data_IF_985931736743
#
_entry.id   IF_985931736743
#
_cell.length_a   1.000
_cell.length_b   1.000
_cell.length_c   1.000
_cell.angle_alpha   90.00
_cell.angle_beta   90.00
_cell.angle_gamma   90.00
#
_symmetry.space_group_name_H-M   'P 1'
#
loop_
_entity.id
_entity.type
_entity.pdbx_description
1 polymer ?
2 non-polymer ?
3 water ?
#
# COMPACT_ATOMS: atom_id res chain seq x y z
N UNK A 2 4.51 19.45 17.75
CA UNK A 2 3.80 19.88 16.54
C UNK A 2 4.64 19.53 15.32
N UNK A 3 3.98 19.55 14.18
CA UNK A 3 4.54 19.26 12.88
C UNK A 3 4.88 20.56 12.17
N UNK A 4 6.04 20.59 11.51
CA UNK A 4 6.49 21.75 10.73
C UNK A 4 6.72 21.33 9.27
N UNK A 5 5.69 21.52 8.43
CA UNK A 5 5.76 21.02 7.05
C UNK A 5 6.91 21.69 6.30
N UNK A 6 7.28 22.91 6.68
CA UNK A 6 8.40 23.57 6.02
C UNK A 6 9.70 22.83 6.26
N UNK A 7 9.92 22.33 7.48
CA UNK A 7 11.16 21.62 7.77
C UNK A 7 11.16 20.25 7.11
N UNK A 8 10.00 19.58 7.09
CA UNK A 8 9.85 18.31 6.38
C UNK A 8 10.21 18.48 4.91
N UNK A 9 9.57 19.45 4.24
CA UNK A 9 9.81 19.64 2.81
C UNK A 9 11.28 19.86 2.51
N UNK A 10 12.02 20.41 3.47
CA UNK A 10 13.44 20.65 3.28
C UNK A 10 14.23 19.34 3.18
N UNK A 11 13.66 18.22 3.63
CA UNK A 11 14.31 16.92 3.47
C UNK A 11 14.10 16.32 2.08
N UNK A 12 13.20 16.87 1.25
CA UNK A 12 12.81 16.21 0.00
C UNK A 12 13.32 16.94 -1.24
N UNK A 13 14.44 16.51 -1.82
CA UNK A 13 15.02 17.28 -2.93
C UNK A 13 14.13 17.43 -4.15
N UNK A 14 13.21 16.50 -4.40
CA UNK A 14 12.34 16.62 -5.57
C UNK A 14 11.41 17.81 -5.44
N UNK A 15 11.05 18.19 -4.22
CA UNK A 15 10.02 19.21 -4.06
C UNK A 15 10.46 20.58 -4.58
N UNK A 16 11.76 20.79 -4.83
CA UNK A 16 12.29 22.01 -5.45
C UNK A 16 12.25 21.97 -6.97
N UNK A 17 11.77 20.89 -7.56
CA UNK A 17 11.77 20.72 -9.00
C UNK A 17 10.81 21.71 -9.66
N UNK A 18 11.11 22.04 -10.90
CA UNK A 18 10.20 22.78 -11.76
C UNK A 18 9.65 21.86 -12.84
N UNK A 19 8.38 22.01 -13.14
CA UNK A 19 7.73 21.25 -14.20
C UNK A 19 7.14 22.27 -15.17
N UNK A 20 7.47 22.13 -16.45
CA UNK A 20 6.83 22.96 -17.47
C UNK A 20 7.06 24.46 -17.18
N UNK A 21 8.27 24.80 -16.76
CA UNK A 21 8.60 26.15 -16.36
C UNK A 21 8.10 26.57 -14.99
N UNK A 22 7.17 25.84 -14.39
CA UNK A 22 6.53 26.25 -13.15
C UNK A 22 6.92 25.35 -11.98
N UNK A 23 6.80 25.82 -10.74
CA UNK A 23 7.27 25.01 -9.61
C UNK A 23 6.31 23.87 -9.33
N UNK A 24 6.88 22.71 -9.02
CA UNK A 24 6.10 21.48 -8.93
C UNK A 24 5.16 21.50 -7.73
N UNK A 25 3.96 21.02 -7.93
CA UNK A 25 3.07 20.67 -6.84
C UNK A 25 2.77 19.19 -7.01
N UNK A 26 3.48 18.35 -6.27
CA UNK A 26 3.31 16.91 -6.37
C UNK A 26 2.13 16.46 -5.51
N UNK A 27 0.99 16.22 -6.16
CA UNK A 27 -0.24 15.79 -5.49
C UNK A 27 -0.61 14.37 -5.85
N UNK A 28 0.40 13.49 -5.93
CA UNK A 28 0.21 12.12 -6.40
C UNK A 28 1.01 11.12 -5.58
N UNK A 29 1.16 11.36 -4.28
CA UNK A 29 1.90 10.44 -3.41
C UNK A 29 1.18 9.10 -3.24
N UNK A 30 -0.12 9.04 -3.53
CA UNK A 30 -0.81 7.76 -3.42
C UNK A 30 -0.35 6.79 -4.50
N UNK A 31 0.09 7.31 -5.65
CA UNK A 31 0.66 6.44 -6.68
C UNK A 31 2.09 6.05 -6.32
N UNK A 32 2.90 7.02 -5.91
CA UNK A 32 4.15 6.72 -5.24
C UNK A 32 4.60 7.99 -4.53
N UNK A 33 5.29 7.81 -3.41
CA UNK A 33 5.68 8.95 -2.60
C UNK A 33 7.08 9.40 -2.94
N UNK A 34 7.34 10.70 -2.75
CA UNK A 34 8.70 11.20 -2.81
C UNK A 34 9.51 10.67 -1.63
N UNK A 35 10.83 10.82 -1.73
CA UNK A 35 11.71 10.21 -0.77
C UNK A 35 12.64 11.27 -0.18
N UNK A 36 12.84 11.27 1.13
CA UNK A 36 13.79 12.22 1.73
C UNK A 36 15.22 11.76 1.52
N UNK A 37 16.13 12.73 1.49
CA UNK A 37 17.53 12.40 1.26
C UNK A 37 18.10 11.50 2.35
N UNK A 38 17.48 11.46 3.53
CA UNK A 38 17.85 10.47 4.53
C UNK A 38 17.68 9.05 3.99
N UNK A 39 16.60 8.81 3.23
CA UNK A 39 16.37 7.51 2.62
C UNK A 39 17.32 7.30 1.44
N UNK A 40 17.41 8.31 0.56
CA UNK A 40 18.22 8.19 -0.66
C UNK A 40 19.68 7.97 -0.30
N UNK A 41 20.19 8.76 0.66
CA UNK A 41 21.59 8.67 1.07
C UNK A 41 21.89 7.42 1.87
N UNK A 42 20.94 6.92 2.67
CA UNK A 42 21.18 5.68 3.40
C UNK A 42 21.49 4.54 2.43
N UNK A 43 20.61 4.33 1.44
CA UNK A 43 20.91 3.39 0.37
C UNK A 43 22.24 3.73 -0.32
N UNK A 44 22.43 4.99 -0.72
CA UNK A 44 23.66 5.37 -1.41
C UNK A 44 24.88 5.08 -0.55
N UNK A 45 24.85 5.42 0.74
CA UNK A 45 26.03 5.18 1.58
C UNK A 45 26.26 3.69 1.81
N UNK A 46 25.19 2.87 1.80
CA UNK A 46 25.38 1.44 1.90
C UNK A 46 26.13 0.91 0.68
N UNK A 47 25.69 1.29 -0.53
CA UNK A 47 26.42 0.89 -1.73
C UNK A 47 27.86 1.42 -1.70
N UNK A 48 28.06 2.63 -1.18
CA UNK A 48 29.35 3.29 -1.23
C UNK A 48 30.37 2.70 -0.26
N UNK A 49 29.94 2.16 0.88
CA UNK A 49 30.89 1.80 1.94
C UNK A 49 30.69 0.42 2.55
N UNK A 50 29.51 -0.18 2.45
CA UNK A 50 29.22 -1.41 3.16
C UNK A 50 28.68 -2.55 2.32
N UNK A 51 28.78 -2.46 0.99
CA UNK A 51 28.08 -3.40 0.14
C UNK A 51 28.73 -4.78 0.12
N UNK A 52 27.91 -5.83 0.26
CA UNK A 52 28.31 -7.22 0.02
C UNK A 52 27.06 -8.06 -0.19
N UNK A 53 27.27 -9.31 -0.61
CA UNK A 53 26.18 -10.27 -0.60
C UNK A 53 25.79 -10.58 0.85
N UNK A 54 24.55 -10.97 1.06
CA UNK A 54 24.09 -11.21 2.42
C UNK A 54 23.77 -12.69 2.62
N UNK A 55 23.72 -13.07 3.91
CA UNK A 55 23.39 -14.37 4.48
C UNK A 55 24.49 -15.42 4.27
N UNK A 56 24.69 -15.91 3.05
CA UNK A 56 25.91 -16.67 2.79
C UNK A 56 27.15 -15.82 3.11
N UNK A 57 28.28 -16.50 3.25
CA UNK A 57 29.56 -15.81 3.37
C UNK A 57 29.91 -15.43 4.79
N UNK A 58 31.19 -15.58 5.13
CA UNK A 58 31.62 -15.30 6.48
C UNK A 58 32.47 -14.05 6.59
N UNK A 59 32.80 -13.38 5.48
CA UNK A 59 33.70 -12.24 5.65
C UNK A 59 32.96 -11.05 6.26
N UNK A 60 33.72 -10.01 6.58
CA UNK A 60 33.19 -8.96 7.44
C UNK A 60 32.04 -8.20 6.80
N UNK A 61 32.23 -7.72 5.56
CA UNK A 61 31.18 -6.92 4.92
C UNK A 61 29.90 -7.71 4.80
N UNK A 62 30.00 -8.99 4.45
CA UNK A 62 28.83 -9.83 4.31
C UNK A 62 28.12 -9.98 5.64
N UNK A 63 28.86 -10.20 6.72
CA UNK A 63 28.23 -10.31 8.02
C UNK A 63 27.59 -9.00 8.46
N UNK A 64 28.24 -7.87 8.16
CA UNK A 64 27.65 -6.59 8.59
C UNK A 64 26.44 -6.22 7.73
N UNK A 65 26.47 -6.58 6.45
CA UNK A 65 25.29 -6.36 5.63
C UNK A 65 24.14 -7.23 6.08
N UNK A 66 24.42 -8.48 6.46
CA UNK A 66 23.37 -9.37 6.93
C UNK A 66 22.73 -8.82 8.21
N UNK A 67 23.56 -8.32 9.13
CA UNK A 67 23.05 -7.66 10.32
C UNK A 67 22.12 -6.52 9.94
N UNK A 68 22.56 -5.64 9.03
CA UNK A 68 21.72 -4.52 8.62
C UNK A 68 20.37 -4.99 8.10
N UNK A 69 20.36 -6.04 7.27
CA UNK A 69 19.12 -6.54 6.69
C UNK A 69 18.15 -7.03 7.74
N UNK A 70 18.61 -7.93 8.63
CA UNK A 70 17.71 -8.46 9.65
C UNK A 70 17.36 -7.43 10.71
N UNK A 71 18.17 -6.38 10.90
CA UNK A 71 17.72 -5.30 11.77
C UNK A 71 16.56 -4.54 11.15
N UNK A 72 16.58 -4.38 9.83
CA UNK A 72 15.45 -3.73 9.18
C UNK A 72 14.20 -4.61 9.31
N UNK A 73 14.37 -5.92 9.21
CA UNK A 73 13.22 -6.80 9.46
C UNK A 73 12.66 -6.60 10.88
N UNK A 74 13.55 -6.44 11.87
CA UNK A 74 13.09 -6.20 13.24
C UNK A 74 12.40 -4.84 13.36
N UNK A 75 12.98 -3.79 12.77
CA UNK A 75 12.37 -2.46 12.86
C UNK A 75 11.01 -2.42 12.16
N UNK A 76 10.91 -3.06 11.01
CA UNK A 76 9.62 -3.17 10.35
C UNK A 76 8.60 -3.89 11.24
N UNK A 77 8.98 -5.04 11.80
CA UNK A 77 8.04 -5.78 12.67
C UNK A 77 7.57 -4.93 13.86
N UNK A 78 8.44 -4.07 14.39
CA UNK A 78 8.03 -3.14 15.46
C UNK A 78 7.15 -2.03 14.94
N UNK A 79 7.42 -1.53 13.74
CA UNK A 79 6.62 -0.45 13.16
C UNK A 79 5.13 -0.85 13.09
N UNK A 80 4.82 -2.08 12.66
CA UNK A 80 3.43 -2.51 12.56
C UNK A 80 3.00 -3.34 13.77
N UNK A 81 3.84 -3.39 14.81
CA UNK A 81 3.56 -4.12 16.05
C UNK A 81 3.26 -5.60 15.81
N UNK A 82 4.08 -6.24 15.00
CA UNK A 82 4.05 -7.70 14.91
C UNK A 82 4.70 -8.30 16.16
N UNK A 83 4.20 -9.45 16.57
CA UNK A 83 4.76 -10.05 17.78
C UNK A 83 6.22 -10.38 17.57
N UNK A 84 6.58 -10.83 16.38
CA UNK A 84 7.91 -11.36 16.08
C UNK A 84 8.37 -10.84 14.72
N UNK A 85 9.66 -10.54 14.61
CA UNK A 85 10.21 -10.17 13.31
C UNK A 85 10.20 -11.34 12.34
N UNK A 86 10.14 -12.58 12.85
CA UNK A 86 10.12 -13.75 11.99
C UNK A 86 8.75 -13.96 11.36
N UNK A 87 7.80 -13.05 11.62
CA UNK A 87 6.50 -13.01 10.97
C UNK A 87 6.47 -12.10 9.75
N UNK A 88 7.60 -11.50 9.38
CA UNK A 88 7.67 -10.57 8.26
C UNK A 88 8.51 -11.17 7.14
N UNK A 89 8.00 -11.07 5.93
CA UNK A 89 8.67 -11.55 4.73
C UNK A 89 8.96 -10.35 3.84
N UNK A 90 10.19 -10.26 3.32
CA UNK A 90 10.51 -9.22 2.36
C UNK A 90 9.96 -9.60 0.99
N UNK A 91 9.24 -8.69 0.35
CA UNK A 91 8.71 -8.90 -1.00
C UNK A 91 8.93 -7.62 -1.80
N UNK A 92 8.63 -7.69 -3.10
CA UNK A 92 8.84 -6.53 -3.97
C UNK A 92 7.85 -5.40 -3.68
N UNK A 93 6.73 -5.74 -3.05
CA UNK A 93 5.70 -4.77 -2.72
C UNK A 93 4.37 -5.47 -2.52
N UNK A 94 3.35 -4.65 -2.29
CA UNK A 94 2.01 -5.17 -2.03
C UNK A 94 1.61 -6.26 -3.02
N UNK A 95 1.91 -6.07 -4.31
CA UNK A 95 1.41 -6.99 -5.34
C UNK A 95 2.08 -8.36 -5.27
N UNK A 96 3.41 -8.41 -5.10
CA UNK A 96 4.03 -9.72 -4.92
C UNK A 96 3.58 -10.35 -3.61
N UNK A 97 3.44 -9.56 -2.55
CA UNK A 97 2.99 -10.10 -1.28
C UNK A 97 1.62 -10.76 -1.37
N UNK A 98 0.69 -10.11 -2.08
CA UNK A 98 -0.62 -10.73 -2.27
C UNK A 98 -0.51 -11.99 -3.12
N UNK A 99 0.34 -11.98 -4.16
CA UNK A 99 0.51 -13.18 -5.00
C UNK A 99 1.13 -14.32 -4.22
N UNK A 100 2.05 -14.01 -3.30
CA UNK A 100 2.68 -15.06 -2.51
C UNK A 100 1.67 -15.76 -1.63
N UNK A 101 0.82 -15.01 -0.91
CA UNK A 101 -0.25 -15.61 -0.12
C UNK A 101 -1.20 -16.40 -1.04
N UNK A 102 -1.59 -15.82 -2.17
CA UNK A 102 -2.58 -16.47 -3.01
C UNK A 102 -2.08 -17.80 -3.54
N UNK A 103 -0.77 -17.94 -3.76
CA UNK A 103 -0.24 -19.22 -4.24
C UNK A 103 0.17 -20.14 -3.08
N UNK A 104 1.10 -19.69 -2.23
CA UNK A 104 1.56 -20.50 -1.12
C UNK A 104 0.41 -20.92 -0.20
N UNK A 105 -0.36 -19.96 0.31
CA UNK A 105 -1.44 -20.32 1.22
C UNK A 105 -2.73 -20.66 0.48
N UNK A 106 -3.09 -19.87 -0.53
CA UNK A 106 -4.34 -20.09 -1.23
C UNK A 106 -4.45 -21.50 -1.82
N UNK A 107 -3.41 -21.94 -2.52
CA UNK A 107 -3.49 -23.23 -3.22
C UNK A 107 -3.65 -24.41 -2.27
N UNK A 108 -3.30 -24.28 -1.00
CA UNK A 108 -3.41 -25.40 -0.09
C UNK A 108 -4.47 -25.21 0.98
N UNK A 109 -5.31 -24.18 0.85
CA UNK A 109 -6.39 -23.97 1.81
C UNK A 109 -7.71 -23.56 1.16
N UNK A 110 -7.77 -23.45 -0.17
CA UNK A 110 -8.98 -23.08 -0.88
C UNK A 110 -9.28 -24.18 -1.88
N UNK A 111 -10.29 -24.98 -1.58
CA UNK A 111 -10.72 -26.11 -2.38
C UNK A 111 -11.87 -25.70 -3.29
N UNK A 112 -12.13 -26.54 -4.30
CA UNK A 112 -13.28 -26.32 -5.16
C UNK A 112 -14.56 -26.28 -4.32
N UNK A 113 -15.46 -25.37 -4.66
CA UNK A 113 -16.64 -25.13 -3.86
C UNK A 113 -16.46 -24.16 -2.71
N UNK A 114 -15.24 -23.69 -2.44
CA UNK A 114 -15.10 -22.68 -1.40
C UNK A 114 -15.37 -21.29 -1.99
N UNK A 115 -15.39 -20.29 -1.13
CA UNK A 115 -15.55 -18.92 -1.61
C UNK A 115 -14.59 -18.00 -0.85
N UNK A 116 -14.14 -16.97 -1.58
CA UNK A 116 -13.30 -15.88 -1.08
C UNK A 116 -14.09 -14.58 -1.22
N UNK A 117 -13.98 -13.71 -0.22
CA UNK A 117 -14.66 -12.42 -0.25
C UNK A 117 -13.62 -11.31 -0.44
N UNK A 118 -13.80 -10.50 -1.48
CA UNK A 118 -13.10 -9.23 -1.62
C UNK A 118 -14.15 -8.12 -1.63
N UNK A 119 -13.75 -6.89 -1.95
CA UNK A 119 -14.71 -5.80 -1.99
C UNK A 119 -14.65 -5.09 -3.34
N UNK A 120 -15.70 -4.36 -3.65
CA UNK A 120 -15.78 -3.67 -4.92
C UNK A 120 -14.76 -2.52 -5.05
N UNK A 121 -14.17 -2.07 -3.95
CA UNK A 121 -13.26 -0.93 -3.94
C UNK A 121 -11.79 -1.34 -4.01
N UNK A 122 -11.53 -2.64 -4.17
CA UNK A 122 -10.17 -3.16 -4.14
C UNK A 122 -9.31 -2.66 -5.31
N UNK A 123 -8.04 -2.50 -5.01
CA UNK A 123 -7.04 -2.32 -6.05
C UNK A 123 -6.92 -3.62 -6.85
N UNK A 124 -6.39 -3.51 -8.06
CA UNK A 124 -6.21 -4.71 -8.88
C UNK A 124 -5.26 -5.72 -8.22
N UNK A 125 -4.26 -5.24 -7.44
CA UNK A 125 -3.40 -6.17 -6.71
C UNK A 125 -4.22 -7.04 -5.75
N UNK A 126 -5.35 -6.56 -5.27
CA UNK A 126 -6.17 -7.36 -4.38
C UNK A 126 -7.41 -7.95 -5.09
N UNK A 127 -7.41 -8.01 -6.43
CA UNK A 127 -8.44 -8.69 -7.20
C UNK A 127 -7.82 -9.80 -8.04
N UNK A 128 -6.86 -9.45 -8.90
CA UNK A 128 -6.38 -10.42 -9.91
C UNK A 128 -5.77 -11.65 -9.27
N UNK A 129 -4.97 -11.56 -8.20
CA UNK A 129 -4.49 -12.81 -7.58
C UNK A 129 -5.60 -13.75 -7.15
N UNK A 130 -6.70 -13.24 -6.57
CA UNK A 130 -7.78 -14.12 -6.12
C UNK A 130 -8.62 -14.63 -7.28
N UNK A 131 -8.74 -13.87 -8.36
CA UNK A 131 -9.37 -14.41 -9.55
C UNK A 131 -8.55 -15.57 -10.10
N UNK A 132 -7.23 -15.43 -10.09
CA UNK A 132 -6.38 -16.50 -10.58
C UNK A 132 -6.51 -17.72 -9.68
N UNK A 133 -6.56 -17.50 -8.36
CA UNK A 133 -6.70 -18.61 -7.44
C UNK A 133 -8.05 -19.30 -7.59
N UNK A 134 -9.14 -18.52 -7.69
CA UNK A 134 -10.45 -19.12 -7.87
C UNK A 134 -10.53 -19.92 -9.16
N UNK A 135 -9.84 -19.48 -10.21
CA UNK A 135 -9.80 -20.25 -11.44
C UNK A 135 -8.98 -21.53 -11.28
N UNK A 136 -7.87 -21.47 -10.55
CA UNK A 136 -7.06 -22.68 -10.39
C UNK A 136 -7.80 -23.76 -9.62
N UNK A 137 -8.51 -23.41 -8.54
CA UNK A 137 -9.06 -24.41 -7.62
C UNK A 137 -10.55 -24.60 -7.78
N UNK A 138 -11.23 -23.77 -8.55
CA UNK A 138 -12.66 -23.91 -8.69
C UNK A 138 -13.47 -23.33 -7.54
N UNK A 139 -13.10 -22.14 -7.06
CA UNK A 139 -13.81 -21.47 -5.98
C UNK A 139 -14.49 -20.22 -6.53
N UNK A 140 -15.27 -19.56 -5.69
CA UNK A 140 -16.05 -18.40 -6.08
C UNK A 140 -15.53 -17.15 -5.40
N UNK A 141 -15.38 -16.06 -6.17
CA UNK A 141 -14.97 -14.78 -5.64
C UNK A 141 -16.23 -13.96 -5.37
N UNK A 142 -16.51 -13.67 -4.11
CA UNK A 142 -17.65 -12.85 -3.77
C UNK A 142 -17.21 -11.43 -3.47
N UNK A 143 -18.13 -10.48 -3.65
CA UNK A 143 -17.78 -9.08 -3.60
C UNK A 143 -18.67 -8.34 -2.61
N UNK A 144 -18.05 -7.62 -1.67
CA UNK A 144 -18.77 -6.71 -0.80
C UNK A 144 -19.06 -5.46 -1.62
N UNK A 145 -20.32 -5.09 -1.84
CA UNK A 145 -20.62 -3.93 -2.69
C UNK A 145 -20.44 -2.62 -1.94
N UNK A 146 -20.54 -1.54 -2.71
CA UNK A 146 -20.31 -0.18 -2.25
C UNK A 146 -21.63 0.57 -2.03
N UNK A 147 -21.59 1.53 -1.10
CA UNK A 147 -22.61 2.55 -0.98
C UNK A 147 -22.24 3.76 -1.83
N UNK A 148 -23.20 4.61 -2.15
CA UNK A 148 -22.84 5.86 -2.88
C UNK A 148 -21.71 6.66 -2.25
N UNK A 149 -21.61 6.68 -0.92
CA UNK A 149 -20.59 7.52 -0.28
C UNK A 149 -19.20 6.89 -0.31
N UNK A 150 -19.01 5.79 -1.02
CA UNK A 150 -17.70 5.16 -1.01
C UNK A 150 -17.39 4.28 0.17
N UNK A 151 -18.37 3.98 1.03
CA UNK A 151 -18.19 2.98 2.07
C UNK A 151 -18.74 1.62 1.65
N UNK A 152 -18.32 0.58 2.37
CA UNK A 152 -18.81 -0.77 2.13
C UNK A 152 -20.27 -0.92 2.60
N UNK A 153 -21.07 -1.63 1.81
CA UNK A 153 -22.41 -2.10 2.20
C UNK A 153 -22.23 -3.24 3.20
N UNK A 154 -21.93 -2.87 4.45
CA UNK A 154 -21.65 -3.88 5.46
C UNK A 154 -22.82 -4.84 5.71
N UNK A 155 -24.06 -4.45 5.40
CA UNK A 155 -25.19 -5.35 5.64
C UNK A 155 -25.20 -6.54 4.69
N UNK A 156 -24.36 -6.56 3.66
CA UNK A 156 -24.35 -7.74 2.80
C UNK A 156 -23.48 -8.87 3.33
N UNK A 157 -22.68 -8.62 4.37
CA UNK A 157 -21.81 -9.67 4.89
C UNK A 157 -22.57 -10.93 5.30
N UNK A 158 -23.77 -10.87 5.89
CA UNK A 158 -24.47 -12.12 6.25
C UNK A 158 -24.69 -13.06 5.07
N UNK A 159 -24.94 -12.51 3.88
CA UNK A 159 -25.15 -13.33 2.69
C UNK A 159 -23.86 -13.71 1.98
N UNK A 160 -22.74 -13.05 2.28
CA UNK A 160 -21.50 -13.46 1.64
C UNK A 160 -20.75 -14.50 2.45
N UNK A 161 -20.74 -14.36 3.78
CA UNK A 161 -20.04 -15.27 4.65
C UNK A 161 -20.86 -16.53 4.90
N UNK A 162 -20.22 -17.69 4.81
CA UNK A 162 -20.82 -18.95 5.20
C UNK A 162 -19.72 -19.90 5.66
N UNK A 163 -20.05 -21.17 5.83
CA UNK A 163 -19.05 -22.11 6.33
C UNK A 163 -17.92 -22.30 5.32
N UNK A 164 -18.21 -22.22 4.02
CA UNK A 164 -17.23 -22.40 2.96
C UNK A 164 -16.33 -21.18 2.72
N UNK A 165 -16.46 -20.09 3.50
CA UNK A 165 -15.65 -18.90 3.28
C UNK A 165 -14.25 -19.11 3.85
N UNK A 166 -13.28 -19.24 2.97
CA UNK A 166 -11.92 -19.52 3.42
C UNK A 166 -11.19 -18.23 3.77
N UNK A 167 -11.43 -17.16 3.02
CA UNK A 167 -10.61 -15.96 3.15
C UNK A 167 -11.41 -14.70 2.82
N UNK A 168 -11.20 -13.66 3.63
CA UNK A 168 -11.57 -12.29 3.29
C UNK A 168 -10.30 -11.51 2.95
N UNK A 169 -10.30 -10.86 1.79
CA UNK A 169 -9.18 -10.01 1.37
C UNK A 169 -9.73 -8.60 1.15
N UNK A 170 -9.26 -7.65 1.95
CA UNK A 170 -9.95 -6.38 2.12
C UNK A 170 -8.91 -5.29 2.25
N UNK A 171 -9.24 -4.10 1.76
CA UNK A 171 -8.31 -2.99 1.83
C UNK A 171 -8.49 -2.24 3.15
N UNK A 172 -7.37 -1.73 3.65
CA UNK A 172 -7.39 -0.92 4.86
C UNK A 172 -7.87 0.50 4.55
N UNK A 173 -7.30 1.10 3.51
CA UNK A 173 -7.69 2.41 3.01
C UNK A 173 -7.77 2.31 1.49
N UNK A 174 -8.83 2.88 0.91
CA UNK A 174 -9.00 2.87 -0.53
C UNK A 174 -8.04 3.86 -1.20
N UNK A 175 -7.16 3.34 -2.06
CA UNK A 175 -6.27 4.19 -2.85
C UNK A 175 -7.02 5.23 -3.68
N UNK A 176 -8.32 5.08 -3.87
CA UNK A 176 -9.10 6.02 -4.68
C UNK A 176 -9.95 6.93 -3.78
N UNK A 177 -10.82 6.35 -2.97
CA UNK A 177 -11.80 7.16 -2.25
C UNK A 177 -11.30 7.66 -0.92
N UNK A 178 -10.24 7.05 -0.38
CA UNK A 178 -9.77 7.43 0.93
C UNK A 178 -10.58 6.85 2.07
N UNK A 179 -11.52 5.95 1.78
CA UNK A 179 -12.31 5.28 2.81
C UNK A 179 -11.42 4.42 3.69
N UNK A 180 -11.67 4.43 4.99
CA UNK A 180 -10.99 3.49 5.87
C UNK A 180 -12.00 2.47 6.40
N UNK A 181 -11.68 1.21 6.21
CA UNK A 181 -12.67 0.18 6.46
C UNK A 181 -12.61 -0.31 7.92
N UNK A 182 -13.75 -0.68 8.49
CA UNK A 182 -13.74 -1.12 9.89
C UNK A 182 -13.12 -2.50 10.05
N UNK A 183 -11.78 -2.56 9.95
CA UNK A 183 -11.08 -3.85 9.85
C UNK A 183 -11.22 -4.68 11.11
N UNK A 184 -11.10 -4.05 12.28
CA UNK A 184 -11.20 -4.79 13.53
C UNK A 184 -12.48 -5.64 13.56
N UNK A 185 -13.62 -5.01 13.29
CA UNK A 185 -14.90 -5.72 13.42
C UNK A 185 -15.08 -6.73 12.30
N UNK A 186 -14.66 -6.39 11.07
CA UNK A 186 -14.79 -7.35 9.98
C UNK A 186 -13.94 -8.59 10.23
N UNK A 187 -12.77 -8.43 10.84
CA UNK A 187 -11.91 -9.57 11.12
C UNK A 187 -12.53 -10.45 12.19
N UNK A 188 -13.17 -9.84 13.19
CA UNK A 188 -13.93 -10.60 14.16
C UNK A 188 -14.96 -11.49 13.46
N UNK A 189 -15.76 -10.89 12.57
CA UNK A 189 -16.80 -11.66 11.91
C UNK A 189 -16.21 -12.76 11.06
N UNK A 190 -15.16 -12.45 10.29
CA UNK A 190 -14.56 -13.45 9.43
C UNK A 190 -13.94 -14.57 10.23
N UNK A 191 -13.44 -14.24 11.43
CA UNK A 191 -12.86 -15.28 12.26
C UNK A 191 -13.93 -16.17 12.87
N UNK A 192 -15.15 -15.64 13.06
CA UNK A 192 -16.22 -16.49 13.59
C UNK A 192 -16.58 -17.62 12.63
N UNK A 193 -16.32 -17.46 11.34
CA UNK A 193 -16.54 -18.52 10.37
C UNK A 193 -15.28 -19.32 10.05
N UNK A 194 -14.24 -19.16 10.85
CA UNK A 194 -12.97 -19.81 10.55
C UNK A 194 -12.34 -19.37 9.26
N UNK A 195 -12.60 -18.12 8.83
CA UNK A 195 -11.93 -17.55 7.67
C UNK A 195 -10.75 -16.66 8.12
N UNK A 196 -9.67 -16.69 7.33
CA UNK A 196 -8.56 -15.77 7.54
C UNK A 196 -8.84 -14.44 6.81
N UNK A 197 -8.16 -13.39 7.25
CA UNK A 197 -8.23 -12.07 6.60
C UNK A 197 -6.83 -11.64 6.16
N UNK A 198 -6.67 -11.42 4.86
CA UNK A 198 -5.56 -10.61 4.35
C UNK A 198 -6.01 -9.16 4.25
N UNK A 199 -5.19 -8.26 4.77
CA UNK A 199 -5.43 -6.82 4.70
C UNK A 199 -4.44 -6.20 3.73
N UNK A 200 -4.96 -5.43 2.77
CA UNK A 200 -4.13 -4.59 1.92
C UNK A 200 -3.99 -3.24 2.59
N UNK A 201 -2.78 -2.93 3.07
CA UNK A 201 -2.53 -1.75 3.88
C UNK A 201 -1.59 -0.79 3.17
N UNK A 202 -1.56 -0.90 1.84
CA UNK A 202 -0.66 -0.08 1.04
C UNK A 202 -0.90 1.40 1.25
N UNK A 203 -2.14 1.79 1.54
CA UNK A 203 -2.48 3.20 1.70
C UNK A 203 -2.74 3.57 3.15
N UNK A 204 -2.42 2.70 4.10
CA UNK A 204 -2.61 3.00 5.51
C UNK A 204 -1.32 3.35 6.24
N UNK A 205 -0.24 2.61 5.98
CA UNK A 205 0.86 2.60 6.94
C UNK A 205 1.56 3.93 7.01
N UNK A 206 1.28 4.86 6.08
CA UNK A 206 1.91 6.17 6.04
C UNK A 206 1.04 7.27 6.62
N UNK A 207 -0.19 6.95 7.03
CA UNK A 207 -1.12 7.98 7.47
C UNK A 207 -1.43 7.93 8.97
N UNK A 208 -1.32 6.78 9.61
CA UNK A 208 -1.49 6.69 11.05
C UNK A 208 -0.85 5.39 11.53
N UNK A 209 -0.62 5.25 12.83
CA UNK A 209 -0.03 4.00 13.34
C UNK A 209 -0.87 2.77 12.94
N UNK A 210 -0.21 1.63 12.87
CA UNK A 210 -0.85 0.39 12.47
C UNK A 210 -0.37 -0.71 13.39
N UNK A 211 -1.30 -1.52 13.89
CA UNK A 211 -1.04 -2.49 14.94
C UNK A 211 -1.67 -3.81 14.49
N UNK A 212 -0.87 -4.72 13.94
CA UNK A 212 -1.44 -5.96 13.41
C UNK A 212 -1.88 -6.90 14.53
N UNK A 213 -1.29 -6.78 15.72
CA UNK A 213 -1.81 -7.59 16.82
C UNK A 213 -3.18 -7.08 17.25
N UNK A 214 -3.38 -5.77 17.27
CA UNK A 214 -4.70 -5.23 17.60
C UNK A 214 -5.74 -5.53 16.52
N UNK A 215 -5.35 -5.56 15.23
CA UNK A 215 -6.32 -5.88 14.20
C UNK A 215 -6.63 -7.36 14.17
N UNK A 216 -5.68 -8.18 14.63
CA UNK A 216 -5.73 -9.64 14.56
C UNK A 216 -5.82 -10.15 13.13
N UNK A 217 -5.41 -9.35 12.16
CA UNK A 217 -5.32 -9.82 10.78
C UNK A 217 -4.36 -10.99 10.68
N UNK A 218 -4.58 -11.83 9.67
CA UNK A 218 -3.74 -12.99 9.45
C UNK A 218 -2.60 -12.68 8.49
N UNK A 219 -2.88 -11.87 7.47
CA UNK A 219 -1.88 -11.33 6.59
C UNK A 219 -2.06 -9.82 6.47
N UNK A 220 -0.95 -9.11 6.32
CA UNK A 220 -0.94 -7.67 6.07
C UNK A 220 0.19 -7.38 5.09
N UNK A 221 -0.02 -6.44 4.17
CA UNK A 221 0.96 -6.14 3.13
C UNK A 221 1.00 -4.64 2.91
N UNK A 222 2.20 -4.09 2.70
CA UNK A 222 2.33 -2.70 2.24
C UNK A 222 3.59 -2.59 1.38
N UNK A 223 3.82 -1.38 0.84
CA UNK A 223 4.88 -1.14 -0.13
C UNK A 223 5.83 -0.05 0.33
N UNK A 224 7.13 -0.29 0.13
CA UNK A 224 8.12 0.69 0.54
C UNK A 224 7.93 2.04 -0.11
N UNK A 225 7.68 2.05 -1.43
CA UNK A 225 7.75 3.30 -2.18
C UNK A 225 6.61 4.25 -1.86
N UNK A 227 5.64 4.50 1.37
CA UNK A 227 6.08 4.92 2.69
C UNK A 227 7.33 5.78 2.64
N UNK A 228 7.44 6.65 1.62
CA UNK A 228 8.58 7.56 1.44
C UNK A 228 9.88 6.81 1.29
N UNK A 229 9.83 5.62 0.70
CA UNK A 229 10.97 4.75 0.63
C UNK A 229 11.30 4.32 -0.78
N UNK A 230 12.32 3.48 -0.93
CA UNK A 230 12.76 3.06 -2.28
C UNK A 230 11.70 2.18 -2.93
N UNK A 231 11.84 2.03 -4.25
CA UNK A 231 11.03 1.07 -4.98
C UNK A 231 11.60 -0.34 -4.79
N UNK A 232 10.86 -1.33 -5.29
CA UNK A 232 11.35 -2.70 -5.31
C UNK A 232 11.43 -3.37 -3.96
N UNK A 233 10.70 -2.86 -2.97
CA UNK A 233 10.73 -3.47 -1.64
C UNK A 233 9.38 -3.23 -0.97
N UNK A 234 8.95 -4.24 -0.20
CA UNK A 234 7.69 -4.26 0.54
C UNK A 234 7.72 -5.29 1.65
N UNK A 235 6.69 -5.25 2.50
CA UNK A 235 6.59 -6.16 3.64
C UNK A 235 5.31 -6.98 3.52
N UNK A 236 5.43 -8.29 3.74
CA UNK A 236 4.29 -9.17 3.96
C UNK A 236 4.34 -9.71 5.38
N UNK A 237 3.32 -9.40 6.19
CA UNK A 237 3.23 -9.93 7.55
C UNK A 237 2.24 -11.09 7.59
N UNK A 238 2.61 -12.17 8.28
CA UNK A 238 1.76 -13.37 8.43
C UNK A 238 1.87 -13.87 9.86
N UNK A 239 0.73 -14.16 10.50
CA UNK A 239 0.75 -14.79 11.82
C UNK A 239 1.71 -15.99 11.84
N UNK A 240 2.57 -16.03 12.87
CA UNK A 240 3.56 -17.10 13.01
C UNK A 240 3.00 -18.48 12.73
N UNK A 241 1.82 -18.79 13.28
CA UNK A 241 1.30 -20.14 13.15
C UNK A 241 0.89 -20.43 11.71
N UNK A 242 0.29 -19.45 11.02
CA UNK A 242 -0.01 -19.66 9.61
C UNK A 242 1.28 -19.76 8.79
N UNK A 243 2.22 -18.84 9.00
CA UNK A 243 3.41 -18.80 8.15
C UNK A 243 4.21 -20.08 8.24
N UNK A 244 4.31 -20.68 9.43
CA UNK A 244 5.10 -21.91 9.55
C UNK A 244 4.47 -23.06 8.77
N UNK A 245 3.16 -23.03 8.54
CA UNK A 245 2.51 -24.08 7.76
C UNK A 245 2.57 -23.84 6.26
N UNK A 246 2.91 -22.60 5.79
CA UNK A 246 2.80 -22.39 4.34
C UNK A 246 4.01 -22.95 3.58
N UNK A 247 3.78 -23.55 2.42
CA UNK A 247 4.87 -24.08 1.57
C UNK A 247 5.59 -22.95 0.84
N UNK A 248 6.78 -23.21 0.33
CA UNK A 248 7.49 -22.16 -0.40
C UNK A 248 6.72 -21.78 -1.66
N UNK A 249 7.04 -20.60 -2.20
CA UNK A 249 6.48 -20.16 -3.48
C UNK A 249 7.62 -20.14 -4.50
N UNK A 250 8.43 -19.08 -4.53
CA UNK A 250 9.65 -19.11 -5.34
C UNK A 250 10.64 -20.13 -4.77
N UNK A 251 11.31 -20.87 -5.65
CA UNK A 251 12.38 -21.76 -5.26
C UNK A 251 13.72 -21.26 -5.75
N UNK A 252 14.78 -21.62 -5.02
CA UNK A 252 16.13 -21.27 -5.41
C UNK A 252 17.02 -21.23 -4.17
N UNK A 253 18.16 -20.55 -4.32
CA UNK A 253 19.06 -20.41 -3.18
C UNK A 253 18.42 -19.68 -2.02
N UNK A 254 19.01 -19.90 -0.83
CA UNK A 254 18.70 -19.18 0.41
C UNK A 254 17.30 -19.45 0.92
N UNK A 255 16.64 -20.47 0.42
CA UNK A 255 15.39 -20.97 0.97
C UNK A 255 15.38 -22.50 1.05
N UNK A 256 16.46 -23.15 0.61
CA UNK A 256 16.68 -24.57 0.83
C UNK A 256 17.32 -24.80 2.20
N UNK A 257 17.11 -26.00 2.74
CA UNK A 257 17.99 -26.57 3.75
C UNK A 257 19.02 -27.49 3.11
N UNK A 258 18.57 -28.38 2.24
CA UNK A 258 19.41 -29.28 1.45
C UNK A 258 18.86 -29.40 0.04
N UNK A 259 19.76 -29.44 -0.95
CA UNK A 259 19.41 -29.71 -2.36
C UNK A 259 20.12 -30.99 -2.78
N UNK A 260 19.35 -31.97 -3.23
CA UNK A 260 19.91 -33.20 -3.78
C UNK A 260 19.24 -33.49 -5.12
N UNK A 261 20.02 -33.94 -6.09
CA UNK A 261 19.45 -34.36 -7.36
C UNK A 261 18.98 -35.81 -7.34
N UNK A 262 19.13 -36.52 -6.23
CA UNK A 262 18.65 -37.88 -6.12
C UNK A 262 17.71 -38.12 -4.94
N UNK A 263 17.75 -37.28 -3.92
CA UNK A 263 16.84 -37.43 -2.79
C UNK A 263 15.97 -36.20 -2.57
N UNK A 264 15.86 -35.32 -3.58
CA UNK A 264 15.02 -34.14 -3.48
C UNK A 264 15.57 -33.09 -2.53
N UNK A 265 14.76 -32.05 -2.32
CA UNK A 265 15.18 -30.82 -1.66
C UNK A 265 14.30 -30.56 -0.44
N UNK A 266 14.88 -29.97 0.61
CA UNK A 266 14.13 -29.60 1.80
C UNK A 266 14.25 -28.11 2.04
N UNK A 267 13.23 -27.52 2.66
CA UNK A 267 13.14 -26.08 2.85
C UNK A 267 13.62 -25.64 4.22
N UNK A 268 14.14 -24.42 4.28
CA UNK A 268 14.51 -23.81 5.55
C UNK A 268 13.25 -23.32 6.28
N UNK A 269 13.45 -22.78 7.49
CA UNK A 269 12.32 -22.33 8.31
C UNK A 269 11.72 -21.05 7.74
N UNK A 270 10.58 -20.62 8.33
CA UNK A 270 9.85 -19.45 7.89
C UNK A 270 10.74 -18.21 7.95
N UNK A 271 10.18 -17.03 7.93
CA UNK A 271 10.47 -16.07 6.85
C UNK A 271 11.40 -16.55 5.73
N UNK A 272 12.57 -17.16 6.02
CA UNK A 272 13.62 -17.24 4.99
C UNK A 272 13.25 -18.19 3.87
N UNK A 273 12.33 -19.12 4.12
CA UNK A 273 11.83 -20.07 3.14
C UNK A 273 11.05 -19.37 2.01
N UNK A 274 10.56 -18.15 2.25
CA UNK A 274 9.77 -17.39 1.29
C UNK A 274 10.58 -16.31 0.58
N UNK A 275 11.90 -16.34 0.72
CA UNK A 275 12.81 -15.35 0.15
C UNK A 275 13.90 -16.11 -0.63
N UNK A 276 13.72 -16.18 -1.96
CA UNK A 276 14.62 -16.91 -2.84
C UNK A 276 15.56 -15.94 -3.54
N UNK A 277 16.81 -16.38 -3.75
CA UNK A 277 17.81 -15.58 -4.43
C UNK A 277 18.29 -14.41 -3.61
N UNK A 278 19.10 -13.56 -4.25
CA UNK A 278 19.67 -12.39 -3.59
C UNK A 278 18.55 -11.41 -3.23
N UNK A 279 18.42 -11.02 -1.97
CA UNK A 279 17.41 -10.02 -1.62
C UNK A 279 17.77 -8.65 -2.18
N UNK A 280 16.77 -7.78 -2.23
CA UNK A 280 17.00 -6.40 -2.57
C UNK A 280 17.57 -5.69 -1.33
N UNK A 281 18.88 -5.86 -1.14
CA UNK A 281 19.54 -5.28 0.02
C UNK A 281 19.50 -3.74 -0.02
N UNK A 282 19.78 -3.14 -1.19
CA UNK A 282 19.64 -1.70 -1.30
C UNK A 282 18.25 -1.22 -0.93
N UNK A 283 17.21 -1.94 -1.37
CA UNK A 283 15.85 -1.54 -1.04
C UNK A 283 15.55 -1.66 0.44
N UNK A 284 15.98 -2.78 1.06
CA UNK A 284 15.76 -3.04 2.49
C UNK A 284 16.40 -1.95 3.34
N UNK A 285 17.66 -1.63 3.07
CA UNK A 285 18.34 -0.54 3.75
C UNK A 285 17.56 0.76 3.63
N UNK A 286 17.07 1.06 2.41
CA UNK A 286 16.30 2.28 2.21
C UNK A 286 14.94 2.25 2.91
N UNK A 287 14.25 1.11 2.86
CA UNK A 287 13.02 0.96 3.64
C UNK A 287 13.28 1.17 5.12
N UNK A 288 14.43 0.71 5.62
CA UNK A 288 14.74 0.87 7.02
C UNK A 288 14.90 2.32 7.40
N UNK A 289 15.63 3.08 6.56
CA UNK A 289 15.70 4.52 6.74
C UNK A 289 14.32 5.16 6.65
N UNK A 290 13.47 4.68 5.74
CA UNK A 290 12.14 5.25 5.61
C UNK A 290 11.36 5.10 6.92
N UNK A 291 11.39 3.91 7.52
CA UNK A 291 10.74 3.70 8.81
C UNK A 291 11.35 4.58 9.91
N UNK A 292 12.68 4.72 9.92
CA UNK A 292 13.31 5.65 10.87
C UNK A 292 12.80 7.07 10.66
N UNK A 293 12.77 7.53 9.41
CA UNK A 293 12.34 8.90 9.15
C UNK A 293 10.88 9.12 9.56
N UNK A 294 9.97 8.23 9.13
CA UNK A 294 8.56 8.42 9.46
C UNK A 294 8.34 8.34 10.98
N UNK A 295 9.06 7.46 11.67
CA UNK A 295 8.89 7.35 13.13
C UNK A 295 9.39 8.60 13.84
N UNK A 296 10.41 9.26 13.29
CA UNK A 296 10.92 10.46 13.94
C UNK A 296 9.92 11.59 13.87
N UNK A 297 9.23 11.77 12.74
CA UNK A 297 8.18 12.77 12.68
C UNK A 297 7.01 12.38 13.58
N UNK A 298 6.74 11.08 13.68
CA UNK A 298 5.67 10.57 14.50
C UNK A 298 4.39 10.47 13.72
N UNK A 299 3.85 9.25 13.59
CA UNK A 299 2.69 9.06 12.73
C UNK A 299 1.50 9.88 13.21
N UNK A 300 1.34 10.01 14.53
CA UNK A 300 0.22 10.79 15.03
C UNK A 300 0.36 12.27 14.69
N UNK A 301 1.59 12.80 14.64
CA UNK A 301 1.77 14.16 14.14
C UNK A 301 1.45 14.26 12.65
N UNK A 302 1.89 13.28 11.86
CA UNK A 302 1.57 13.26 10.44
C UNK A 302 0.06 13.20 10.26
N UNK A 303 -0.59 12.31 11.03
CA UNK A 303 -2.03 12.17 10.89
C UNK A 303 -2.73 13.50 11.14
N UNK A 304 -2.28 14.25 12.15
CA UNK A 304 -2.92 15.52 12.45
C UNK A 304 -2.70 16.54 11.33
N UNK A 305 -1.44 16.72 10.91
CA UNK A 305 -1.18 17.68 9.85
C UNK A 305 -1.98 17.33 8.61
N UNK A 306 -1.99 16.04 8.24
CA UNK A 306 -2.70 15.65 7.01
C UNK A 306 -4.21 15.81 7.18
N UNK A 307 -4.73 15.53 8.37
CA UNK A 307 -6.17 15.69 8.61
C UNK A 307 -6.58 17.15 8.48
N UNK A 308 -5.73 18.08 8.94
CA UNK A 308 -6.09 19.49 8.81
C UNK A 308 -5.97 19.96 7.36
N UNK A 309 -4.94 19.50 6.65
CA UNK A 309 -4.81 19.88 5.25
C UNK A 309 -5.99 19.37 4.46
N UNK A 310 -6.40 18.12 4.73
CA UNK A 310 -7.55 17.53 4.06
C UNK A 310 -8.79 18.37 4.27
N UNK A 311 -9.03 18.77 5.53
CA UNK A 311 -10.18 19.61 5.85
C UNK A 311 -10.10 20.94 5.10
N UNK A 312 -8.92 21.58 5.12
CA UNK A 312 -8.75 22.82 4.39
C UNK A 312 -9.09 22.63 2.90
N UNK A 313 -8.62 21.54 2.29
CA UNK A 313 -8.88 21.30 0.88
C UNK A 313 -10.36 21.12 0.60
N UNK A 314 -11.00 20.16 1.26
CA UNK A 314 -12.43 19.93 1.04
C UNK A 314 -13.20 21.23 1.19
N UNK A 315 -12.84 22.03 2.19
CA UNK A 315 -13.49 23.32 2.37
C UNK A 315 -13.27 24.23 1.17
N UNK A 316 -12.02 24.38 0.72
CA UNK A 316 -11.74 25.25 -0.44
C UNK A 316 -12.39 24.73 -1.71
N UNK A 317 -12.39 23.41 -1.92
CA UNK A 317 -12.94 22.90 -3.16
C UNK A 317 -14.43 23.19 -3.29
N UNK A 318 -15.08 23.56 -2.19
CA UNK A 318 -16.50 23.89 -2.26
C UNK A 318 -16.77 25.02 -3.24
N UNK A 319 -15.76 25.86 -3.51
CA UNK A 319 -15.87 26.99 -4.42
C UNK A 319 -15.40 26.66 -5.83
N UNK A 320 -15.39 25.39 -6.21
CA UNK A 320 -15.11 24.98 -7.59
C UNK A 320 -16.43 24.58 -8.22
N UNK A 321 -16.83 25.22 -9.31
CA UNK A 321 -18.14 24.90 -9.90
C UNK A 321 -18.12 23.52 -10.54
N UNK A 322 -19.24 22.81 -10.44
CA UNK A 322 -19.47 21.54 -11.13
C UNK A 322 -18.46 20.46 -10.73
N UNK A 323 -17.81 20.63 -9.58
CA UNK A 323 -16.89 19.63 -9.08
C UNK A 323 -17.71 18.49 -8.48
N UNK A 324 -17.44 17.27 -8.92
CA UNK A 324 -18.00 16.09 -8.29
C UNK A 324 -16.91 15.38 -7.50
N UNK A 325 -17.14 15.18 -6.21
CA UNK A 325 -16.27 14.38 -5.37
C UNK A 325 -16.84 12.98 -5.20
N UNK A 326 -15.93 12.01 -4.99
CA UNK A 326 -16.29 10.62 -4.75
C UNK A 326 -15.64 10.18 -3.45
N UNK A 327 -16.40 9.46 -2.64
CA UNK A 327 -15.89 8.95 -1.39
C UNK A 327 -16.48 9.66 -0.18
N UNK A 328 -16.10 9.19 1.00
CA UNK A 328 -16.72 9.67 2.24
C UNK A 328 -16.15 11.02 2.66
N UNK A 329 -16.84 11.65 3.61
CA UNK A 329 -16.40 12.95 4.11
C UNK A 329 -15.08 12.81 4.88
N UNK A 330 -14.93 11.72 5.65
CA UNK A 330 -13.71 11.50 6.42
C UNK A 330 -12.63 10.75 5.63
N UNK A 331 -12.47 11.02 4.34
CA UNK A 331 -11.43 10.35 3.58
C UNK A 331 -10.03 10.65 4.13
N UNK A 332 -9.15 9.65 4.05
CA UNK A 332 -7.73 9.81 4.32
C UNK A 332 -6.93 9.91 3.02
N UNK A 333 -5.94 10.79 3.02
CA UNK A 333 -4.90 10.84 2.00
C UNK A 333 -5.20 11.40 0.61
N UNK A 334 -6.33 11.03 0.02
CA UNK A 334 -6.64 11.33 -1.37
C UNK A 334 -8.03 11.96 -1.51
N UNK A 335 -8.20 12.73 -2.57
CA UNK A 335 -9.48 13.28 -2.99
C UNK A 335 -9.71 12.81 -4.42
N UNK A 336 -10.80 12.08 -4.65
CA UNK A 336 -11.15 11.63 -6.00
C UNK A 336 -12.25 12.52 -6.53
N UNK A 337 -12.07 13.04 -7.75
CA UNK A 337 -13.01 14.02 -8.26
C UNK A 337 -13.12 13.97 -9.78
N UNK A 338 -14.17 14.60 -10.30
CA UNK A 338 -14.28 14.87 -11.73
C UNK A 338 -14.85 16.28 -11.89
N UNK A 339 -14.40 16.96 -12.94
CA UNK A 339 -14.76 18.36 -13.19
C UNK A 339 -15.83 18.39 -14.28
N UNK A 340 -17.03 18.84 -13.90
CA UNK A 340 -18.17 18.86 -14.80
C UNK A 340 -18.22 17.63 -15.65
N UNK A 341 -18.47 17.80 -16.94
CA UNK A 341 -18.45 16.69 -17.89
C UNK A 341 -17.09 16.51 -18.55
N UNK A 342 -16.07 17.23 -18.09
CA UNK A 342 -14.75 17.10 -18.70
C UNK A 342 -14.07 15.80 -18.30
N UNK A 343 -13.43 15.17 -19.27
CA UNK A 343 -12.74 13.92 -19.00
C UNK A 343 -11.53 14.18 -18.10
N UNK A 344 -11.29 13.25 -17.18
CA UNK A 344 -10.22 13.40 -16.20
C UNK A 344 -8.86 13.56 -16.87
N UNK A 345 -8.60 12.79 -17.92
CA UNK A 345 -7.34 12.93 -18.67
C UNK A 345 -7.11 14.40 -19.08
N UNK A 346 -8.17 15.09 -19.52
CA UNK A 346 -8.01 16.47 -19.92
C UNK A 346 -7.75 17.36 -18.72
N UNK A 347 -8.55 17.20 -17.66
CA UNK A 347 -8.35 17.98 -16.44
C UNK A 347 -6.93 17.78 -15.90
N UNK A 348 -6.47 16.53 -15.85
CA UNK A 348 -5.11 16.27 -15.40
C UNK A 348 -4.07 16.91 -16.30
N UNK A 349 -4.32 16.94 -17.61
CA UNK A 349 -3.37 17.59 -18.51
C UNK A 349 -3.26 19.07 -18.21
N UNK A 350 -4.39 19.74 -17.96
CA UNK A 350 -4.33 21.16 -17.66
C UNK A 350 -3.64 21.40 -16.32
N UNK A 351 -3.88 20.53 -15.34
CA UNK A 351 -3.22 20.72 -14.05
C UNK A 351 -1.72 20.48 -14.16
N UNK A 352 -1.30 19.50 -14.97
CA UNK A 352 0.12 19.27 -15.21
C UNK A 352 0.76 20.45 -15.93
N UNK A 353 -0.01 21.11 -16.78
CA UNK A 353 0.46 22.32 -17.44
C UNK A 353 0.70 23.46 -16.45
N UNK A 354 -0.08 23.53 -15.36
CA UNK A 354 0.22 24.44 -14.26
C UNK A 354 1.33 23.93 -13.35
N UNK A 355 1.91 22.77 -13.65
CA UNK A 355 2.91 22.19 -12.78
C UNK A 355 2.35 21.44 -11.59
N UNK A 356 1.07 21.06 -11.63
CA UNK A 356 0.40 20.32 -10.56
C UNK A 356 0.24 18.89 -11.01
N UNK A 357 0.84 17.95 -10.28
CA UNK A 357 0.79 16.53 -10.63
C UNK A 357 -0.34 15.86 -9.83
N UNK A 358 -1.40 15.48 -10.53
CA UNK A 358 -2.47 14.68 -9.94
C UNK A 358 -2.54 13.38 -10.72
N UNK A 359 -3.15 12.36 -10.12
CA UNK A 359 -3.39 11.11 -10.83
C UNK A 359 -4.68 11.20 -11.65
N UNK A 360 -4.71 10.49 -12.79
CA UNK A 360 -5.90 10.38 -13.60
C UNK A 360 -5.99 8.99 -14.19
N UNK A 361 -7.22 8.53 -14.42
CA UNK A 361 -7.48 7.24 -15.02
C UNK A 361 -8.36 6.38 -14.10
N UNK A 362 -8.10 5.08 -14.09
CA UNK A 362 -8.89 4.22 -13.25
C UNK A 362 -8.20 3.81 -11.95
N UNK A 363 -6.93 4.20 -11.76
CA UNK A 363 -6.21 3.97 -10.51
C UNK A 363 -6.17 2.49 -10.14
N UNK A 364 -6.03 1.66 -11.16
CA UNK A 364 -5.98 0.22 -10.97
C UNK A 364 -7.12 -0.23 -10.09
N UNK A 365 -8.30 0.36 -10.33
CA UNK A 365 -9.53 0.03 -9.60
C UNK A 365 -10.73 0.13 -10.54
N UNK A 366 -10.67 -0.59 -11.66
CA UNK A 366 -11.75 -0.51 -12.65
C UNK A 366 -13.11 -0.86 -12.08
N UNK A 367 -13.27 -1.89 -11.22
CA UNK A 367 -14.61 -2.14 -10.65
C UNK A 367 -15.18 -0.94 -9.91
N UNK A 368 -14.33 -0.19 -9.21
CA UNK A 368 -14.76 1.02 -8.54
C UNK A 368 -15.24 2.07 -9.54
N UNK A 369 -14.49 2.25 -10.63
CA UNK A 369 -14.94 3.17 -11.68
C UNK A 369 -16.30 2.74 -12.21
N UNK A 370 -16.48 1.43 -12.42
CA UNK A 370 -17.75 0.94 -12.98
C UNK A 370 -18.91 1.21 -12.01
N UNK A 371 -18.67 1.04 -10.71
CA UNK A 371 -19.75 1.28 -9.74
C UNK A 371 -20.24 2.74 -9.81
N UNK A 372 -19.32 3.69 -9.98
CA UNK A 372 -19.70 5.09 -10.10
C UNK A 372 -20.05 5.48 -11.54
N UNK A 373 -20.18 4.48 -12.42
CA UNK A 373 -20.52 4.68 -13.82
C UNK A 373 -19.73 5.83 -14.45
N UNK A 374 -18.42 5.81 -14.25
CA UNK A 374 -17.49 6.68 -14.99
C UNK A 374 -16.33 5.83 -15.50
N UNK A 375 -15.61 6.33 -16.47
CA UNK A 375 -14.44 5.57 -16.92
C UNK A 375 -13.18 5.93 -16.15
N UNK A 376 -13.12 7.17 -15.64
CA UNK A 376 -11.91 7.66 -15.03
C UNK A 376 -12.27 8.62 -13.91
N UNK A 377 -11.33 8.87 -13.03
CA UNK A 377 -11.44 10.02 -12.14
C UNK A 377 -10.08 10.69 -11.98
N UNK A 378 -10.12 11.91 -11.48
CA UNK A 378 -8.93 12.58 -10.99
C UNK A 378 -8.73 12.22 -9.54
N UNK A 379 -7.47 12.11 -9.14
CA UNK A 379 -7.14 11.87 -7.74
C UNK A 379 -6.00 12.80 -7.35
N UNK A 380 -6.21 13.58 -6.30
CA UNK A 380 -5.18 14.42 -5.73
C UNK A 380 -4.80 13.86 -4.36
N UNK A 381 -3.50 13.68 -4.13
CA UNK A 381 -3.01 13.22 -2.84
C UNK A 381 -2.59 14.43 -1.99
N UNK A 382 -2.93 14.40 -0.70
CA UNK A 382 -2.49 15.43 0.26
C UNK A 382 -1.68 14.73 1.34
N UNK A 383 -0.37 14.75 1.23
CA UNK A 383 0.52 14.00 2.10
C UNK A 383 1.26 14.96 3.04
N UNK A 384 2.04 14.38 3.95
CA UNK A 384 2.65 15.17 5.01
C UNK A 384 3.54 16.31 4.50
N UNK A 385 3.97 16.30 3.24
CA UNK A 385 4.83 17.38 2.78
C UNK A 385 4.08 18.36 1.88
N UNK A 386 2.76 18.27 1.81
CA UNK A 386 1.96 19.17 0.99
C UNK A 386 1.39 20.33 1.80
N UNK A 387 1.15 21.44 1.11
CA UNK A 387 0.90 22.74 1.74
C UNK A 387 -0.46 23.31 1.37
N UNK A 388 -0.97 24.19 2.25
CA UNK A 388 -2.17 24.95 1.91
C UNK A 388 -1.98 25.74 0.61
N UNK A 389 -0.78 26.28 0.39
CA UNK A 389 -0.47 26.94 -0.87
C UNK A 389 -0.78 26.03 -2.06
N UNK A 390 -0.32 24.78 -2.00
CA UNK A 390 -0.56 23.86 -3.11
C UNK A 390 -2.05 23.55 -3.26
N UNK A 391 -2.77 23.43 -2.13
CA UNK A 391 -4.22 23.22 -2.24
C UNK A 391 -4.84 24.36 -3.04
N UNK A 392 -4.42 25.60 -2.73
CA UNK A 392 -4.93 26.76 -3.45
C UNK A 392 -4.65 26.68 -4.94
N UNK A 393 -3.42 26.29 -5.33
CA UNK A 393 -3.13 26.12 -6.75
C UNK A 393 -4.04 25.08 -7.40
N UNK A 394 -4.32 23.97 -6.71
CA UNK A 394 -5.29 23.02 -7.24
C UNK A 394 -6.65 23.68 -7.45
N UNK A 395 -7.12 24.45 -6.46
CA UNK A 395 -8.45 25.05 -6.54
C UNK A 395 -8.52 26.07 -7.67
N UNK A 396 -7.59 27.02 -7.66
CA UNK A 396 -7.50 27.98 -8.76
C UNK A 396 -7.47 27.28 -10.11
N UNK A 397 -6.62 26.24 -10.23
CA UNK A 397 -6.48 25.56 -11.49
C UNK A 397 -7.78 24.96 -11.98
N UNK A 398 -8.53 24.30 -11.08
CA UNK A 398 -9.82 23.75 -11.46
C UNK A 398 -10.77 24.85 -11.89
N UNK A 399 -10.79 25.96 -11.14
CA UNK A 399 -11.59 27.12 -11.55
C UNK A 399 -11.23 27.57 -12.95
N UNK A 400 -9.94 27.78 -13.21
CA UNK A 400 -9.52 28.21 -14.54
C UNK A 400 -9.91 27.20 -15.61
N UNK A 401 -9.81 25.89 -15.29
CA UNK A 401 -10.16 24.86 -16.26
C UNK A 401 -11.65 24.90 -16.57
N UNK A 402 -12.47 25.14 -15.53
CA UNK A 402 -13.90 25.23 -15.77
C UNK A 402 -14.25 26.45 -16.62
N UNK A 403 -13.66 27.62 -16.31
CA UNK A 403 -13.87 28.83 -17.12
C UNK A 403 -13.46 28.59 -18.55
N UNK A 404 -12.24 28.07 -18.75
CA UNK A 404 -11.73 27.87 -20.10
C UNK A 404 -12.57 26.88 -20.89
N UNK A 405 -12.97 25.77 -20.28
CA UNK A 405 -13.53 24.64 -21.00
C UNK A 405 -15.05 24.53 -20.92
N UNK A 406 -15.69 25.22 -19.98
CA UNK A 406 -17.12 25.11 -19.82
C UNK A 406 -17.94 25.76 -20.93
#
# INVERSE_FOLDING_TARGET
MIFSVDKVRADFPVLSREVNGLPLAYLDSAASAQKPSQVIDAEAEFYRHGYAAVHRGIHTLSAQATEKMENVRKRASLFINARSAEELVFVRGTTEGINLVANSWGNSNVRAGDNIIISQMEHHANIVPWQMLCARVGAELRVIPLNPDGTLQLETLPTLFDEKTRLLAITHVSNVLGTENPLAEMITLAHQHGAKVLVDGAQAVMHHPVDVQALDCDFYVFSGHXLYGPTGIGILYVKEALLQEMPPWEGGGSMIATVSLSEGTTWTKAPWRFEAGTPNTGGIIGLGAALEYVSALGLNNIAEYEQNLMHYALSQLESVPDLTLYGPQNRLGVIAFNLGKHHAYDVGSFLDNYGIAVATGHHCAMPLMAYYNVPAMCRASLAMYNTHEEVDRLVTGLQRIHRLLG
#
